data_IF_974453054803
#
_entry.id   IF_974453054803
#
_cell.length_a   1.000
_cell.length_b   1.000
_cell.length_c   1.000
_cell.angle_alpha   90.00
_cell.angle_beta   90.00
_cell.angle_gamma   90.00
#
_symmetry.space_group_name_H-M   'P 1'
#
loop_
_entity.id
_entity.type
_entity.pdbx_description
1 polymer ?
#
# COMPACT_ATOMS: atom_id res chain seq x y z
N UNK A 1 -10.76 -54.81 0.84
CA UNK A 1 -11.22 -54.09 -0.89
C UNK A 1 -11.21 -53.04 0.50
N UNK A 2 -10.98 -52.25 0.90
CA UNK A 2 -11.35 -51.01 1.92
C UNK A 2 -9.45 -50.01 2.28
N UNK A 3 -8.92 -49.78 1.39
CA UNK A 3 -7.70 -49.26 1.43
C UNK A 3 -7.51 -48.34 0.98
N UNK A 4 -8.09 -47.93 -0.36
CA UNK A 4 -7.74 -47.27 -2.08
C UNK A 4 -8.77 -45.72 -1.89
N UNK A 5 -8.91 -45.37 -0.97
CA UNK A 5 -10.44 -43.96 -1.19
C UNK A 5 -10.03 -42.81 -0.73
N UNK A 6 -8.67 -43.23 0.57
CA UNK A 6 -8.56 -41.87 1.14
C UNK A 6 -7.23 -40.86 0.42
N UNK A 7 -6.89 -41.43 -0.61
CA UNK A 7 -5.38 -40.83 -1.38
C UNK A 7 -5.62 -39.46 -2.07
N UNK A 8 -6.83 -39.51 -2.80
CA UNK A 8 -7.13 -38.43 -3.33
C UNK A 8 -7.99 -37.57 -3.43
N UNK A 9 -7.96 -36.28 -2.73
CA UNK A 9 -8.49 -35.46 -2.66
C UNK A 9 -7.55 -34.01 -1.98
N UNK A 10 -6.35 -34.20 -2.30
CA UNK A 10 -5.50 -33.13 -1.91
C UNK A 10 -4.38 -32.14 -3.05
N UNK A 11 -4.79 -32.14 -3.93
CA UNK A 11 -4.32 -31.23 -5.18
C UNK A 11 -5.31 -30.61 -5.93
N UNK A 12 -5.92 -29.44 -5.77
CA UNK A 12 -6.33 -28.83 -6.50
C UNK A 12 -7.29 -27.89 -6.07
N UNK A 13 -6.41 -27.10 -4.80
CA UNK A 13 -6.97 -25.59 -4.08
C UNK A 13 -5.75 -24.58 -4.21
N UNK A 14 -4.23 -25.37 -4.44
CA UNK A 14 -3.03 -24.13 -4.53
C UNK A 14 -3.31 -23.26 -5.89
N UNK A 15 -3.55 -23.55 -7.07
CA UNK A 15 -3.62 -22.40 -7.60
C UNK A 15 -4.43 -21.58 -8.21
N UNK A 16 -6.13 -21.85 -7.86
CA UNK A 16 -7.29 -21.22 -7.21
C UNK A 16 -7.10 -20.25 -5.81
N UNK A 17 -6.41 -20.58 -5.27
CA UNK A 17 -5.70 -19.85 -3.68
C UNK A 17 -4.74 -18.65 -4.13
N UNK A 18 -4.00 -19.28 -5.37
CA UNK A 18 -2.37 -18.50 -5.60
C UNK A 18 -3.06 -17.19 -6.88
N UNK A 19 -4.02 -17.35 -7.87
CA UNK A 19 -4.69 -16.67 -8.05
C UNK A 19 -5.74 -15.54 -7.55
N UNK A 20 -6.46 -16.21 -6.50
CA UNK A 20 -7.30 -15.52 -5.57
C UNK A 20 -5.84 -14.45 -4.90
N UNK A 21 -5.14 -14.59 -4.60
CA UNK A 21 -4.00 -14.44 -3.42
C UNK A 21 -3.49 -12.83 -4.33
N UNK A 22 -3.03 -13.33 -5.29
CA UNK A 22 -2.37 -12.49 -6.44
C UNK A 22 -3.28 -11.30 -7.53
N UNK A 23 -4.51 -11.45 -7.28
CA UNK A 23 -5.49 -10.48 -8.27
C UNK A 23 -4.80 -9.47 -8.24
N UNK A 24 -4.53 -8.59 -7.22
CA UNK A 24 -4.22 -7.23 -7.13
C UNK A 24 -2.47 -7.33 -8.11
N UNK A 25 -1.78 -8.19 -8.02
CA UNK A 25 -0.98 -8.03 -8.87
C UNK A 25 -1.56 -8.40 -10.17
N UNK A 26 -2.16 -9.24 -10.71
CA UNK A 26 -3.07 -9.36 -11.97
C UNK A 26 -3.44 -8.41 -12.60
N UNK A 27 -4.15 -7.03 -12.15
CA UNK A 27 -5.04 -6.11 -12.26
C UNK A 27 -3.71 -5.36 -12.60
N UNK A 28 -2.95 -5.00 -11.99
CA UNK A 28 -1.68 -4.25 -12.31
C UNK A 28 -1.21 -4.61 -13.11
N UNK A 29 -0.70 -5.74 -13.59
CA UNK A 29 0.04 -5.98 -14.97
C UNK A 29 -1.22 -6.03 -15.65
N UNK A 30 -2.14 -6.11 -15.99
CA UNK A 30 -3.22 -5.87 -16.99
C UNK A 30 -3.35 -4.87 -17.31
N UNK A 31 -3.34 -4.05 -16.29
CA UNK A 31 -3.55 -2.56 -16.69
C UNK A 31 -2.35 -1.48 -17.40
N UNK A 32 -1.03 -2.54 -16.99
CA UNK A 32 0.00 -1.90 -17.53
C UNK A 32 0.28 -2.50 -18.57
N UNK A 33 -0.50 -3.74 -18.73
CA UNK A 33 -0.12 -4.10 -20.58
C UNK A 33 -1.21 -3.41 -21.29
N UNK A 34 -2.48 -3.26 -20.90
CA UNK A 34 -3.33 -2.29 -21.66
C UNK A 34 -2.68 -0.89 -22.07
N UNK A 35 -1.87 -0.18 -20.87
CA UNK A 35 -1.18 1.03 -20.81
C UNK A 35 -0.16 1.05 -22.01
N UNK A 36 0.68 -0.01 -22.13
CA UNK A 36 1.49 0.10 -23.18
C UNK A 36 1.46 -0.64 -24.43
N UNK A 37 0.15 -1.68 -24.76
CA UNK A 37 -0.33 -1.60 -25.78
C UNK A 37 -1.15 -0.44 -26.52
N UNK A 38 -1.85 0.40 -25.86
CA UNK A 38 -2.97 1.60 -26.30
C UNK A 38 -2.37 2.98 -25.84
N UNK A 39 -0.79 2.98 -25.62
CA UNK A 39 0.21 4.50 -24.73
C UNK A 39 -0.83 5.20 -26.01
N UNK A 40 -0.59 5.54 -27.14
CA UNK A 40 -0.83 6.44 -28.27
C UNK A 40 -2.13 6.75 -28.44
N UNK A 41 -3.19 5.75 -28.54
CA UNK A 41 -4.77 6.11 -28.15
C UNK A 41 -4.97 7.11 -26.82
N UNK A 42 -4.30 6.37 -25.76
CA UNK A 42 -4.34 6.84 -24.23
C UNK A 42 -4.35 8.29 -24.42
N UNK A 43 -3.03 8.59 -25.06
CA UNK A 43 -2.10 10.11 -25.31
C UNK A 43 -2.77 10.92 -25.97
N UNK A 44 -3.37 10.45 -27.12
CA UNK A 44 -4.18 10.65 -28.20
C UNK A 44 -5.37 11.97 -27.20
N UNK A 45 -5.76 10.80 -26.92
CA UNK A 45 -7.50 10.98 -25.69
C UNK A 45 -7.40 12.10 -24.63
N UNK A 46 -5.89 12.59 -23.86
CA UNK A 46 -5.96 13.10 -22.71
C UNK A 46 -6.36 14.44 -23.30
N UNK A 47 -6.81 14.78 -24.73
CA UNK A 47 -7.63 16.31 -25.45
C UNK A 47 -8.65 16.57 -24.91
N UNK A 48 -9.33 15.49 -24.34
CA UNK A 48 -10.57 15.52 -23.55
C UNK A 48 -10.86 15.49 -22.04
N UNK A 49 -11.12 16.75 -21.44
CA UNK A 49 -11.41 16.74 -20.11
C UNK A 49 -11.83 15.11 -19.33
N UNK A 50 -13.22 15.34 -19.90
CA UNK A 50 -13.56 13.72 -19.79
C UNK A 50 -12.65 12.45 -19.29
N UNK A 51 -11.85 12.49 -20.40
CA UNK A 51 -11.39 11.36 -20.97
C UNK A 51 -10.24 11.09 -19.92
N UNK A 52 -9.25 12.53 -19.48
CA UNK A 52 -8.71 12.87 -18.39
C UNK A 52 -8.68 11.93 -17.03
N UNK A 53 -9.85 12.44 -16.94
CA UNK A 53 -10.43 12.12 -15.43
C UNK A 53 -10.83 10.81 -15.39
N UNK A 54 -11.28 9.90 -16.16
CA UNK A 54 -11.51 8.55 -16.30
C UNK A 54 -10.42 7.95 -16.27
N UNK A 55 -9.09 8.57 -16.76
CA UNK A 55 -8.09 7.13 -16.88
C UNK A 55 -7.33 8.23 -15.46
N UNK A 56 -7.37 9.05 -15.29
CA UNK A 56 -6.93 9.32 -13.81
C UNK A 56 -7.28 8.36 -12.69
N UNK A 57 -8.62 8.85 -12.60
CA UNK A 57 -9.04 7.94 -11.58
C UNK A 57 -9.37 6.25 -11.57
N UNK A 58 -9.30 5.89 -12.78
CA UNK A 58 -8.59 4.57 -12.70
C UNK A 58 -7.51 3.61 -12.51
N UNK A 59 -6.34 5.00 -13.05
CA UNK A 59 -5.01 4.67 -12.66
C UNK A 59 -5.11 4.90 -11.30
N UNK A 60 -5.19 5.68 -10.45
CA UNK A 60 -5.38 5.88 -9.04
C UNK A 60 -5.75 4.76 -8.22
N UNK A 61 -7.48 4.55 -8.92
CA UNK A 61 -7.95 3.03 -8.34
C UNK A 61 -7.00 2.08 -7.89
N UNK A 62 -6.30 1.21 -9.39
CA UNK A 62 -5.22 0.22 -9.44
C UNK A 62 -4.53 0.38 -8.80
N UNK A 63 -3.45 1.65 -8.72
CA UNK A 63 -2.46 2.03 -7.91
C UNK A 63 -2.90 1.70 -6.17
N UNK A 64 -3.85 2.42 -5.67
CA UNK A 64 -4.32 2.52 -4.44
C UNK A 64 -5.01 0.83 -3.81
N UNK A 65 -5.49 0.11 -4.79
CA UNK A 65 -6.27 -1.21 -4.64
C UNK A 65 -4.72 -2.40 -4.16
N UNK A 66 -3.44 -1.67 -5.05
CA UNK A 66 -2.45 -2.35 -5.45
C UNK A 66 -1.73 -2.32 -3.87
N UNK A 67 -1.38 -1.36 -3.64
CA UNK A 67 -0.44 -0.71 -1.98
C UNK A 67 -1.18 -1.76 -0.99
N UNK A 68 -2.70 -1.49 -1.06
CA UNK A 68 -3.35 -2.03 0.07
C UNK A 68 -3.59 -3.45 0.08
N UNK A 69 -3.23 -4.32 -1.15
CA UNK A 69 -2.91 -5.50 -0.71
C UNK A 69 -1.93 -5.62 -0.61
N UNK A 70 -0.24 -4.83 -0.61
CA UNK A 70 1.23 -5.36 -0.51
C UNK A 70 1.03 -5.53 0.54
N UNK A 71 0.80 -4.44 1.77
CA UNK A 71 0.08 -3.93 3.20
C UNK A 71 -0.21 -5.14 3.71
N UNK A 72 -1.66 -5.44 2.69
CA UNK A 72 -2.08 -7.11 4.11
C UNK A 72 -1.60 -8.05 3.55
N UNK A 73 -0.11 -8.09 2.96
CA UNK A 73 0.72 -9.46 2.77
C UNK A 73 1.92 -9.68 3.70
N UNK A 74 1.97 -8.19 3.38
CA UNK A 74 3.12 -7.69 4.45
C UNK A 74 2.74 -8.21 6.38
N UNK A 75 1.47 -7.66 6.56
CA UNK A 75 0.85 -7.73 7.73
C UNK A 75 0.57 -9.03 8.33
N UNK A 76 0.03 -10.05 7.45
CA UNK A 76 0.05 -11.75 7.03
C UNK A 76 1.28 -12.33 7.24
N UNK A 77 2.54 -11.60 6.65
CA UNK A 77 3.86 -12.12 6.78
C UNK A 77 4.38 -11.57 8.67
N UNK A 78 4.58 -10.41 8.72
CA UNK A 78 4.37 -10.01 9.63
C UNK A 78 4.16 -10.47 11.33
N UNK A 79 2.66 -11.46 10.80
CA UNK A 79 1.81 -11.96 12.12
C UNK A 79 2.32 -13.39 12.20
N UNK A 80 3.05 -14.40 10.99
CA UNK A 80 4.02 -14.89 11.47
C UNK A 80 5.22 -15.15 12.18
N UNK A 81 5.80 -14.19 11.43
CA UNK A 81 7.36 -13.84 12.04
C UNK A 81 7.30 -13.42 13.32
N UNK A 82 6.30 -12.89 14.11
CA UNK A 82 6.12 -12.35 15.36
C UNK A 82 7.21 -11.25 15.89
N UNK A 83 7.16 -10.62 16.95
CA UNK A 83 7.78 -9.67 17.28
C UNK A 83 9.68 -9.67 17.77
N UNK A 84 10.56 -9.39 17.29
CA UNK A 84 10.27 -7.75 16.46
C UNK A 84 10.55 -7.65 15.21
N UNK A 85 10.46 -8.89 14.53
CA UNK A 85 10.68 -9.31 12.82
C UNK A 85 9.65 -8.74 12.11
N UNK A 86 7.89 -8.97 12.67
CA UNK A 86 6.85 -8.48 12.56
C UNK A 86 6.74 -6.87 12.08
N UNK A 87 7.53 -6.49 13.50
CA UNK A 87 7.55 -4.77 13.19
C UNK A 87 8.32 -4.31 11.85
N UNK A 88 9.62 -5.37 11.67
CA UNK A 88 10.22 -4.39 11.23
C UNK A 88 9.82 -5.03 9.37
N UNK A 89 8.73 -5.79 9.27
CA UNK A 89 8.53 -6.35 7.55
C UNK A 89 7.49 -4.94 7.62
N UNK A 90 6.64 -5.21 8.26
CA UNK A 90 5.33 -4.28 8.02
C UNK A 90 6.27 -2.43 7.47
N UNK A 91 6.86 -1.88 8.54
CA UNK A 91 7.46 -0.72 8.37
C UNK A 91 8.86 -1.06 7.09
N UNK A 92 9.42 -1.89 7.06
CA UNK A 92 9.91 -1.67 5.51
C UNK A 92 9.14 -1.99 4.22
N UNK A 93 8.06 -3.01 4.37
CA UNK A 93 7.03 -2.71 3.08
C UNK A 93 6.44 -1.54 3.28
N UNK A 94 6.13 -0.62 3.98
CA UNK A 94 5.81 0.63 3.76
C UNK A 94 6.38 1.35 3.06
N UNK A 95 7.52 1.83 3.80
CA UNK A 95 8.93 2.68 2.97
C UNK A 95 8.93 2.25 1.77
N UNK A 96 9.44 0.67 1.49
CA UNK A 96 9.61 0.42 -0.31
C UNK A 96 8.91 0.61 -0.91
N UNK A 97 7.01 1.28 -0.60
CA UNK A 97 6.09 1.61 -1.35
C UNK A 97 6.27 2.52 -1.87
N UNK A 98 6.92 4.00 -0.45
CA UNK A 98 6.91 4.80 -0.59
C UNK A 98 8.13 5.41 -1.52
N UNK A 99 9.26 5.25 -1.17
CA UNK A 99 10.36 4.93 -2.15
C UNK A 99 10.39 4.94 -3.30
N UNK A 100 10.02 3.85 -3.81
CA UNK A 100 9.52 3.18 -5.21
C UNK A 100 8.85 4.42 -5.83
N UNK A 101 7.77 4.52 -5.38
CA UNK A 101 6.46 5.90 -5.73
C UNK A 101 7.07 7.06 -6.24
N UNK A 102 8.45 7.81 -5.01
CA UNK A 102 9.22 8.73 -4.85
C UNK A 102 9.81 8.84 -6.38
N UNK A 103 10.78 7.92 -6.19
CA UNK A 103 11.59 7.81 -7.16
C UNK A 103 10.92 7.86 -8.40
N UNK A 104 10.13 6.95 -9.28
CA UNK A 104 9.51 7.02 -10.30
C UNK A 104 8.84 8.29 -10.59
N UNK A 105 8.04 9.20 -9.66
CA UNK A 105 7.67 10.45 -9.91
C UNK A 105 9.10 11.01 -9.94
N UNK A 106 10.21 11.02 -9.49
CA UNK A 106 11.51 12.10 -10.08
C UNK A 106 11.65 11.24 -11.10
N UNK A 107 11.93 10.10 -11.32
CA UNK A 107 12.77 9.64 -12.73
C UNK A 107 12.17 10.13 -13.89
N UNK A 108 10.33 10.02 -13.84
CA UNK A 108 9.49 10.69 -14.75
C UNK A 108 9.31 12.33 -15.12
N UNK A 109 9.61 12.52 -14.12
CA UNK A 109 9.16 14.40 -13.95
C UNK A 109 10.58 15.03 -14.40
N UNK A 110 9.74 16.72 -14.86
CA UNK A 110 11.12 17.21 -15.24
C UNK A 110 12.25 17.30 -14.33
N UNK A 111 13.27 17.53 -14.52
CA UNK A 111 14.53 17.55 -13.57
C UNK A 111 14.28 18.87 -12.52
N UNK A 112 13.43 18.25 -11.58
CA UNK A 112 13.43 19.04 -10.41
C UNK A 112 12.92 18.25 -9.00
N UNK A 113 14.59 18.98 -8.47
CA UNK A 113 14.95 17.91 -7.18
C UNK A 113 14.28 18.60 -6.08
N UNK A 114 13.22 19.51 -5.85
CA UNK A 114 11.93 19.84 -4.95
C UNK A 114 10.95 18.88 -4.84
N UNK A 115 10.44 18.10 -5.60
CA UNK A 115 9.61 17.15 -6.31
C UNK A 115 9.68 15.85 -5.28
N UNK A 116 10.73 15.80 -5.19
CA UNK A 116 10.67 14.65 -3.90
C UNK A 116 10.65 14.75 -2.60
N UNK A 117 11.33 16.42 -2.22
CA UNK A 117 10.72 16.66 -0.80
C UNK A 117 9.90 17.28 -0.30
N UNK A 118 8.81 17.76 -1.59
CA UNK A 118 7.58 18.19 -1.54
C UNK A 118 6.85 17.06 -0.89
N UNK A 119 7.08 15.69 -1.62
CA UNK A 119 6.29 14.56 -1.19
C UNK A 119 6.74 13.95 -0.29
N UNK A 120 7.93 14.09 0.05
CA UNK A 120 8.24 13.82 2.20
C UNK A 120 7.80 14.60 3.25
N UNK A 121 7.33 15.77 2.41
CA UNK A 121 6.51 16.68 3.55
C UNK A 121 5.62 16.49 3.72
N UNK A 122 4.62 16.14 2.43
CA UNK A 122 3.38 15.79 2.44
C UNK A 122 2.60 14.76 3.16
N UNK A 123 3.76 13.14 2.99
CA UNK A 123 3.56 12.06 3.85
C UNK A 123 3.61 12.55 5.19
N UNK A 124 4.60 13.33 5.80
CA UNK A 124 5.24 13.63 7.00
C UNK A 124 3.42 14.05 7.38
N UNK A 125 3.12 15.55 6.83
CA UNK A 125 2.19 16.40 7.43
C UNK A 125 0.90 15.25 7.28
N UNK A 126 0.35 14.50 6.26
CA UNK A 126 -0.72 13.43 6.32
C UNK A 126 -0.73 12.65 7.78
N UNK A 127 0.09 11.91 8.17
CA UNK A 127 0.95 11.32 8.98
C UNK A 127 0.68 11.59 10.58
N UNK A 128 0.99 12.76 10.66
CA UNK A 128 1.72 13.51 11.88
C UNK A 128 0.04 14.61 12.11
N UNK A 129 -0.02 15.13 11.23
CA UNK A 129 -1.07 16.21 11.58
C UNK A 129 -2.62 15.58 11.09
N UNK A 130 -2.74 14.78 10.18
CA UNK A 130 -3.69 13.93 9.30
C UNK A 130 -4.33 13.19 9.92
N UNK A 131 -3.49 11.96 9.88
CA UNK A 131 -3.66 10.38 10.77
C UNK A 131 -3.98 10.34 12.32
N UNK A 132 -3.48 11.55 12.72
CA UNK A 132 -3.25 11.38 14.19
C UNK A 132 -4.12 12.82 14.48
N UNK A 133 -4.01 13.25 13.88
CA UNK A 133 -5.15 14.17 14.29
C UNK A 133 -6.82 13.98 14.25
N UNK A 134 -6.63 13.32 13.25
CA UNK A 134 -8.16 12.65 13.27
C UNK A 134 -8.16 11.27 13.62
N UNK A 135 -7.64 10.42 14.63
CA UNK A 135 -7.34 9.44 15.24
C UNK A 135 -7.70 10.03 16.59
N UNK A 136 -7.22 11.25 17.58
CA UNK A 136 -7.76 12.14 18.26
C UNK A 136 -8.90 12.76 18.39
N UNK A 137 -9.46 13.12 16.93
CA UNK A 137 -10.64 13.45 17.04
C UNK A 137 -11.56 12.61 17.14
N UNK A 138 -11.63 11.90 16.32
CA UNK A 138 -12.45 10.48 16.35
C UNK A 138 -12.75 9.67 17.92
N UNK A 139 -11.42 9.46 18.10
CA UNK A 139 -11.63 8.59 19.22
C UNK A 139 -11.27 9.87 20.30
N UNK A 140 -11.54 10.52 20.67
CA UNK A 140 -11.75 11.82 21.43
C UNK A 140 -13.76 12.13 21.60
N UNK A 141 -14.23 12.38 20.72
CA UNK A 141 -15.17 12.56 20.35
C UNK A 141 -16.12 10.94 20.75
N UNK A 142 -15.84 9.69 20.42
CA UNK A 142 -16.51 8.73 21.40
C UNK A 142 -16.14 8.22 22.31
N UNK A 143 -14.83 8.35 22.80
CA UNK A 143 -14.02 8.05 24.11
C UNK A 143 -14.35 9.08 25.34
N UNK A 144 -14.19 10.18 24.79
CA UNK A 144 -13.85 11.31 25.52
C UNK A 144 -12.54 11.28 26.41
N UNK A 145 -11.97 10.39 27.00
CA UNK A 145 -9.95 10.25 27.13
C UNK A 145 -9.90 8.97 26.58
N UNK A 146 -8.57 9.03 25.96
CA UNK A 146 -7.59 8.23 25.40
C UNK A 146 -6.89 7.61 25.71
N UNK A 147 -6.59 6.72 26.43
CA UNK A 147 -5.71 6.09 27.41
C UNK A 147 -4.58 5.86 26.21
N UNK A 148 -3.03 6.82 26.74
CA UNK A 148 -1.79 6.64 25.73
C UNK A 148 -0.62 5.74 26.79
N UNK A 149 -0.25 4.73 25.98
CA UNK A 149 1.02 4.87 27.21
C UNK A 149 2.34 5.69 27.75
N UNK A 150 2.03 5.99 28.69
CA UNK A 150 3.30 7.23 28.92
C UNK A 150 4.54 6.59 29.44
N UNK A 151 4.87 5.37 29.73
CA UNK A 151 5.89 4.32 29.67
C UNK A 151 6.58 4.46 28.30
N UNK A 152 5.88 4.35 27.05
CA UNK A 152 6.41 4.45 25.74
C UNK A 152 7.00 6.02 25.29
N UNK A 153 5.50 6.90 26.10
CA UNK A 153 6.40 8.59 25.88
C UNK A 153 7.80 8.76 26.66
N UNK A 154 7.84 8.51 27.76
CA UNK A 154 9.13 8.70 28.48
C UNK A 154 10.07 7.80 28.23
N UNK A 155 9.98 6.60 27.19
CA UNK A 155 11.04 6.19 26.77
C UNK A 155 11.80 6.90 25.75
N UNK A 156 10.96 7.13 24.98
CA UNK A 156 11.01 8.54 23.58
C UNK A 156 11.93 9.34 24.31
N UNK A 157 11.26 10.64 25.08
CA UNK A 157 11.82 11.38 25.56
C UNK A 157 13.14 11.27 26.08
N UNK A 158 13.60 10.56 27.12
CA UNK A 158 14.39 10.22 27.51
C UNK A 158 16.04 9.95 26.66
N UNK A 159 15.60 9.46 25.32
CA UNK A 159 16.35 9.05 24.34
C UNK A 159 16.97 10.55 23.75
N UNK A 160 16.07 11.10 23.57
CA UNK A 160 16.36 12.74 23.02
C UNK A 160 16.53 14.07 23.55
N UNK A 161 16.40 13.83 25.13
CA UNK A 161 17.35 14.61 26.31
C UNK A 161 18.38 14.12 26.86
#
# INVERSE_FOLDING_TARGET
MSAKEEFQAESTNGFASFIRAEYPLGIGLGTAAIFFGTGSRLVDSLANPSALGAIFLWLFVTVLWSAISVVRHADCLAIKCGEPYGTLILTLAAISIEVMMISAAVLHGANNPTLARDMMFAVLMIALNGLVGLALLLGGLRHREQRYNLQGTNSYLNTIM
#
